data_IF_193685451437
#
_entry.id   IF_193685451437
#
_cell.length_a   1.000
_cell.length_b   1.000
_cell.length_c   1.000
_cell.angle_alpha   90.00
_cell.angle_beta   90.00
_cell.angle_gamma   90.00
#
_symmetry.space_group_name_H-M   'P 1'
#
loop_
_entity.id
_entity.type
_entity.pdbx_description
1 polymer ?
#
# COMPACT_ATOMS: atom_id res chain seq x y z
N UNK A 1 13.82 38.36 23.22
CA UNK A 1 14.97 38.12 22.02
C UNK A 1 14.75 36.70 21.53
N UNK A 2 14.24 36.60 20.13
CA UNK A 2 14.23 34.99 19.91
C UNK A 2 15.99 34.31 19.51
N UNK A 3 15.80 33.39 19.51
CA UNK A 3 17.24 32.65 18.86
C UNK A 3 16.84 32.15 17.54
N UNK A 4 17.56 32.66 16.89
CA UNK A 4 17.51 31.90 15.46
C UNK A 4 17.76 30.61 15.45
N UNK A 5 16.84 30.48 14.04
CA UNK A 5 16.32 28.53 13.88
C UNK A 5 17.04 28.36 13.28
N UNK A 6 17.83 26.86 13.55
CA UNK A 6 19.09 26.27 13.41
C UNK A 6 18.93 25.92 11.97
N UNK A 7 20.15 26.25 10.90
CA UNK A 7 19.71 25.80 9.88
C UNK A 7 20.09 24.40 9.40
N UNK A 8 19.06 24.01 8.66
CA UNK A 8 18.72 22.70 7.99
C UNK A 8 19.79 21.48 7.53
N UNK A 9 20.67 21.20 7.75
CA UNK A 9 22.22 20.38 7.15
C UNK A 9 22.38 19.62 6.04
N UNK A 10 21.02 18.58 6.47
CA UNK A 10 20.08 17.98 5.31
C UNK A 10 20.13 18.17 4.05
N UNK A 11 19.25 19.37 4.03
CA UNK A 11 19.42 20.68 2.78
C UNK A 11 20.03 21.30 2.29
N UNK A 12 21.41 21.58 3.04
CA UNK A 12 22.74 22.26 2.18
C UNK A 12 23.58 20.68 1.34
N UNK A 13 23.33 19.64 2.25
CA UNK A 13 23.80 18.17 1.51
C UNK A 13 23.43 18.14 0.54
N UNK A 14 22.00 17.49 0.15
CA UNK A 14 20.89 17.85 -1.35
C UNK A 14 21.29 18.78 -2.60
N UNK A 15 21.96 19.77 -1.55
CA UNK A 15 22.31 21.35 -3.11
C UNK A 15 23.37 20.55 -3.51
N UNK A 16 24.17 20.25 -2.92
CA UNK A 16 25.82 20.16 -3.08
C UNK A 16 26.27 18.73 -3.61
N UNK A 17 24.97 17.81 -3.38
CA UNK A 17 25.24 16.06 -4.12
C UNK A 17 24.76 16.93 -5.60
N UNK A 18 23.40 17.90 -6.04
CA UNK A 18 22.91 18.10 -7.37
C UNK A 18 23.90 18.94 -8.15
N UNK A 19 24.55 19.61 -7.22
CA UNK A 19 25.44 20.33 -8.24
C UNK A 19 27.22 19.57 -8.63
N UNK A 20 26.73 18.43 -8.37
CA UNK A 20 27.97 17.64 -8.26
C UNK A 20 27.51 16.80 -9.36
N UNK A 21 26.22 16.26 -9.38
CA UNK A 21 25.87 15.44 -10.07
C UNK A 21 25.45 16.15 -11.92
N UNK A 22 25.32 17.19 -11.52
CA UNK A 22 25.28 18.27 -13.40
C UNK A 22 26.46 18.94 -13.67
N UNK A 23 27.45 18.18 -13.08
CA UNK A 23 28.84 18.91 -14.04
C UNK A 23 29.59 17.65 -14.88
N UNK A 24 28.93 16.36 -14.79
CA UNK A 24 29.76 14.91 -15.17
C UNK A 24 29.11 14.84 -16.58
N UNK A 25 27.78 15.30 -17.44
CA UNK A 25 27.40 15.21 -18.57
C UNK A 25 27.92 16.34 -19.72
N UNK A 26 29.05 16.04 -20.04
CA UNK A 26 29.88 16.59 -20.82
C UNK A 26 29.68 15.77 -22.01
N UNK A 27 28.55 15.36 -22.69
CA UNK A 27 28.56 14.50 -23.65
C UNK A 27 29.43 14.88 -25.31
N UNK A 28 30.69 13.51 -25.05
CA UNK A 28 31.28 13.41 -25.86
C UNK A 28 30.46 12.47 -27.29
N UNK A 29 30.00 12.98 -28.34
CA UNK A 29 29.34 12.65 -29.54
C UNK A 29 30.44 11.67 -29.98
N UNK A 30 29.84 10.42 -30.37
CA UNK A 30 31.05 9.28 -31.06
C UNK A 30 30.71 9.93 -32.38
N UNK A 31 31.96 10.05 -33.03
CA UNK A 31 32.29 9.88 -34.75
C UNK A 31 31.12 8.78 -35.68
N UNK A 32 30.32 9.31 -36.39
CA UNK A 32 29.87 8.13 -37.32
C UNK A 32 31.08 7.29 -37.87
N UNK A 33 30.90 5.88 -37.92
CA UNK A 33 31.46 5.01 -38.37
C UNK A 33 31.54 5.34 -40.42
N UNK A 34 32.68 4.80 -41.32
CA UNK A 34 32.31 5.10 -42.31
C UNK A 34 31.32 4.27 -43.07
N UNK A 35 30.49 4.57 -43.96
CA UNK A 35 29.29 4.12 -44.54
C UNK A 35 29.69 3.11 -45.48
N UNK A 36 30.89 2.29 -45.52
CA UNK A 36 30.93 1.02 -46.63
C UNK A 36 30.83 -0.36 -45.85
N UNK A 37 29.23 -0.86 -46.29
CA UNK A 37 29.93 -2.44 -45.48
C UNK A 37 28.43 -2.19 -44.89
N UNK A 38 27.32 -1.39 -44.65
CA UNK A 38 26.65 -1.57 -43.76
C UNK A 38 25.29 -2.73 -43.88
N UNK A 39 25.19 -3.46 -45.09
CA UNK A 39 24.46 -4.32 -45.39
C UNK A 39 25.30 -5.79 -44.92
N UNK A 40 26.27 -6.02 -45.21
CA UNK A 40 27.26 -7.22 -44.70
C UNK A 40 27.63 -6.96 -43.06
N UNK A 41 28.12 -6.25 -42.52
CA UNK A 41 27.76 -5.93 -40.61
C UNK A 41 26.03 -6.14 -40.20
N UNK A 42 25.10 -5.51 -41.26
CA UNK A 42 23.75 -6.08 -40.54
C UNK A 42 23.59 -7.41 -40.45
N UNK A 43 23.70 -8.20 -41.77
CA UNK A 43 23.56 -9.78 -41.47
C UNK A 43 24.76 -10.34 -40.78
N UNK A 44 25.75 -9.91 -40.36
CA UNK A 44 26.01 -10.67 -39.39
C UNK A 44 25.75 -10.32 -37.95
N UNK A 45 25.89 -9.46 -37.58
CA UNK A 45 25.15 -8.79 -36.91
C UNK A 45 23.37 -9.59 -36.19
N UNK A 46 22.80 -9.65 -37.39
CA UNK A 46 21.43 -10.61 -37.17
C UNK A 46 21.75 -12.17 -36.98
N UNK A 47 22.56 -12.62 -37.92
CA UNK A 47 22.93 -14.34 -37.37
C UNK A 47 23.67 -14.39 -36.35
N UNK A 48 24.58 -13.31 -35.56
CA UNK A 48 24.83 -13.50 -34.01
C UNK A 48 23.87 -13.18 -32.88
N UNK A 49 23.32 -12.32 -33.51
CA UNK A 49 22.11 -12.41 -32.24
C UNK A 49 21.18 -13.22 -32.25
N UNK A 50 20.59 -13.89 -33.79
CA UNK A 50 19.91 -15.05 -33.58
C UNK A 50 20.89 -16.46 -32.70
N UNK A 51 22.44 -17.06 -33.14
CA UNK A 51 22.88 -17.77 -32.66
C UNK A 51 22.92 -17.26 -30.68
N UNK A 52 22.95 -16.05 -30.58
CA UNK A 52 22.71 -15.42 -29.13
C UNK A 52 21.63 -16.19 -28.17
N UNK A 53 20.79 -15.75 -28.74
CA UNK A 53 19.04 -16.16 -28.43
C UNK A 53 18.68 -17.56 -28.48
N UNK A 54 19.43 -18.61 -29.97
CA UNK A 54 19.58 -20.17 -29.40
C UNK A 54 20.46 -20.40 -28.34
N UNK A 55 21.50 -20.08 -27.87
CA UNK A 55 22.50 -20.34 -26.95
C UNK A 55 21.97 -19.87 -25.47
N UNK A 56 21.05 -19.10 -25.53
CA UNK A 56 20.67 -18.65 -23.83
C UNK A 56 19.68 -19.88 -24.05
N UNK A 57 20.73 -20.76 -22.77
CA UNK A 57 19.80 -21.63 -21.60
C UNK A 57 18.28 -21.65 -21.75
N UNK A 58 17.63 -22.49 -21.95
CA UNK A 58 16.40 -22.83 -21.31
C UNK A 58 16.37 -21.56 -20.03
N UNK A 59 15.72 -21.09 -19.70
CA UNK A 59 15.57 -20.22 -18.71
C UNK A 59 14.93 -21.39 -17.64
N UNK A 60 16.33 -21.78 -16.61
CA UNK A 60 15.41 -22.78 -15.50
C UNK A 60 14.47 -22.42 -14.79
N UNK A 61 13.46 -22.78 -15.40
CA UNK A 61 12.06 -22.66 -14.75
C UNK A 61 11.75 -22.99 -12.99
N UNK A 62 12.39 -21.87 -12.60
CA UNK A 62 12.82 -22.01 -11.33
C UNK A 62 11.13 -22.45 -10.66
N UNK A 63 10.56 -23.55 -10.54
CA UNK A 63 9.13 -23.75 -10.14
C UNK A 63 8.99 -22.74 -8.65
N UNK A 64 8.54 -21.39 -8.53
CA UNK A 64 7.51 -20.69 -7.76
C UNK A 64 7.20 -21.42 -7.04
N UNK A 65 7.79 -21.91 -5.57
CA UNK A 65 6.76 -23.21 -4.77
C UNK A 65 6.37 -21.79 -4.08
N UNK A 66 4.46 -22.41 -4.24
CA UNK A 66 3.63 -20.96 -3.40
C UNK A 66 4.38 -21.42 -2.26
N UNK A 67 4.57 -19.90 -1.85
CA UNK A 67 5.11 -19.73 -0.52
C UNK A 67 4.03 -20.07 0.45
N UNK A 68 4.19 -20.85 1.14
CA UNK A 68 2.95 -21.57 2.28
C UNK A 68 3.30 -20.23 3.22
N UNK A 69 2.42 -19.37 3.26
CA UNK A 69 1.84 -18.24 4.40
C UNK A 69 1.37 -19.29 5.86
N UNK A 70 2.67 -18.85 6.51
CA UNK A 70 2.39 -19.68 7.69
C UNK A 70 0.83 -19.49 8.35
N UNK A 71 0.28 -20.78 9.23
CA UNK A 71 -1.10 -20.88 9.88
C UNK A 71 -1.24 -19.50 10.87
N UNK A 72 -2.56 -18.85 10.33
CA UNK A 72 -3.00 -17.25 11.07
C UNK A 72 -2.62 -17.48 12.73
N UNK A 73 -1.80 -16.60 13.19
CA UNK A 73 -1.84 -16.94 14.72
C UNK A 73 -3.09 -16.32 15.65
N UNK A 74 -3.28 -17.37 16.51
CA UNK A 74 -4.63 -17.44 17.26
C UNK A 74 -4.14 -17.46 18.65
N UNK A 75 -4.50 -16.16 18.94
CA UNK A 75 -4.17 -15.97 20.44
C UNK A 75 -5.77 -16.14 21.36
N UNK A 76 -5.82 -15.86 22.79
CA UNK A 76 -7.22 -15.49 23.36
C UNK A 76 -7.11 -13.72 23.61
N UNK A 77 -8.79 -13.63 23.75
CA UNK A 77 -8.87 -11.77 23.71
C UNK A 77 -8.79 -11.30 25.12
N UNK A 78 -7.86 -10.63 25.58
CA UNK A 78 -7.71 -9.77 27.04
C UNK A 78 -8.47 -8.84 26.98
N UNK A 79 -9.13 -8.26 26.06
CA UNK A 79 -10.22 -6.92 26.13
C UNK A 79 -11.32 -7.31 25.29
N UNK A 80 -12.79 -6.64 26.16
CA UNK A 80 -14.21 -6.51 24.98
C UNK A 80 -13.97 -6.00 23.96
N UNK A 81 -14.18 -6.23 22.60
CA UNK A 81 -14.17 -5.59 21.24
C UNK A 81 -15.44 -6.51 20.12
N UNK A 82 -16.00 -5.62 19.36
CA UNK A 82 -16.58 -5.85 18.94
C UNK A 82 -16.13 -6.70 17.42
N UNK A 83 -16.22 -7.87 17.04
CA UNK A 83 -15.60 -8.38 15.91
C UNK A 83 -15.81 -7.42 14.58
N UNK A 84 -15.07 -7.30 13.40
CA UNK A 84 -15.84 -6.95 12.39
C UNK A 84 -16.34 -7.83 11.30
N UNK A 85 -15.91 -9.01 11.30
CA UNK A 85 -16.07 -10.26 10.66
C UNK A 85 -17.53 -10.37 11.05
N UNK A 86 -18.33 -10.83 11.82
CA UNK A 86 -19.80 -11.27 12.44
C UNK A 86 -20.57 -9.72 13.22
N UNK A 87 -19.90 -8.66 13.46
CA UNK A 87 -20.05 -7.50 14.40
C UNK A 87 -20.91 -8.23 16.01
N UNK A 88 -20.63 -9.85 16.22
CA UNK A 88 -20.51 -9.95 17.69
C UNK A 88 -19.25 -9.40 18.59
N UNK A 89 -20.04 -9.03 19.47
CA UNK A 89 -19.01 -8.81 20.55
C UNK A 89 -18.05 -9.77 20.25
N UNK A 90 -16.62 -9.37 20.65
CA UNK A 90 -15.42 -10.80 21.73
C UNK A 90 -15.11 -10.29 22.69
N UNK A 91 -15.60 -11.43 23.54
CA UNK A 91 -15.41 -11.48 24.74
C UNK A 91 -13.74 -12.19 25.70
N UNK A 92 -14.32 -11.77 26.99
CA UNK A 92 -12.59 -12.46 27.49
C UNK A 92 -12.83 -13.93 27.17
N UNK A 93 -11.26 -13.87 26.64
CA UNK A 93 -11.24 -15.46 26.31
C UNK A 93 -11.58 -16.08 25.43
N UNK A 94 -12.13 -15.49 24.26
CA UNK A 94 -12.14 -15.85 23.31
C UNK A 94 -11.18 -16.02 21.92
N UNK A 95 -11.41 -17.29 21.34
CA UNK A 95 -10.53 -17.44 20.46
C UNK A 95 -10.23 -16.16 19.21
N UNK A 96 -9.48 -16.11 19.25
CA UNK A 96 -8.97 -14.44 18.07
C UNK A 96 -7.85 -14.32 17.07
N UNK A 97 -8.17 -14.47 15.72
CA UNK A 97 -6.97 -13.76 14.74
C UNK A 97 -6.88 -13.18 14.19
N UNK A 98 -6.02 -12.28 13.50
CA UNK A 98 -5.70 -11.08 12.99
C UNK A 98 -6.16 -11.28 11.64
N UNK A 99 -7.09 -10.67 11.27
CA UNK A 99 -7.19 -10.37 9.78
C UNK A 99 -6.68 -10.34 8.57
N UNK A 100 -6.41 -10.76 7.70
CA UNK A 100 -4.87 -10.56 6.79
C UNK A 100 -5.38 -9.42 5.44
N UNK A 101 -6.28 -8.95 5.70
CA UNK A 101 -6.88 -7.39 4.97
C UNK A 101 -7.43 -6.57 5.81
N UNK A 102 -7.08 -6.43 6.91
CA UNK A 102 -7.92 -5.58 7.74
C UNK A 102 -7.23 -5.02 9.44
N UNK A 103 -5.95 -5.94 9.11
CA UNK A 103 -5.02 -5.81 10.34
C UNK A 103 -6.20 -5.69 11.66
N UNK A 104 -6.98 -5.84 11.97
CA UNK A 104 -7.88 -6.30 13.06
C UNK A 104 -8.14 -7.53 13.93
N UNK A 105 -8.50 -7.84 14.86
CA UNK A 105 -8.88 -8.97 15.88
C UNK A 105 -10.23 -9.11 15.83
N UNK A 106 -10.30 -10.78 15.17
CA UNK A 106 -11.28 -11.06 14.80
C UNK A 106 -11.94 -12.81 14.97
N UNK A 107 -12.65 -13.27 15.26
CA UNK A 107 -13.03 -14.38 15.65
C UNK A 107 -12.35 -15.45 15.01
N UNK A 108 -11.54 -16.71 15.41
CA UNK A 108 -11.14 -17.58 14.66
C UNK A 108 -11.89 -17.52 13.37
N UNK A 109 -13.23 -17.80 13.46
CA UNK A 109 -13.98 -18.48 12.50
C UNK A 109 -14.57 -17.24 11.35
N UNK A 110 -13.97 -16.22 11.93
CA UNK A 110 -14.55 -15.13 10.78
C UNK A 110 -12.67 -14.57 10.15
N UNK A 111 -11.94 -15.48 10.00
CA UNK A 111 -10.59 -14.98 9.16
C UNK A 111 -10.82 -14.74 8.09
N UNK A 112 -11.10 -15.87 7.36
CA UNK A 112 -11.28 -15.49 5.77
C UNK A 112 -13.14 -14.87 5.77
N UNK A 113 -13.53 -14.42 6.45
CA UNK A 113 -15.39 -13.79 5.86
C UNK A 113 -14.85 -12.58 5.23
N UNK A 114 -15.86 -12.10 4.53
CA UNK A 114 -15.99 -10.74 4.07
C UNK A 114 -16.16 -10.03 4.83
N UNK A 115 -16.04 -8.86 4.95
CA UNK A 115 -16.37 -7.61 6.44
C UNK A 115 -17.57 -7.10 6.34
N UNK A 116 -18.28 -8.14 7.45
CA UNK A 116 -19.89 -7.79 7.50
C UNK A 116 -20.24 -6.19 8.39
N UNK A 117 -19.62 -6.23 8.97
CA UNK A 117 -18.96 -4.88 9.67
C UNK A 117 -17.85 -4.25 9.47
N UNK A 118 -18.40 -3.64 7.81
CA UNK A 118 -17.85 -2.95 7.19
C UNK A 118 -17.51 -1.27 7.47
N UNK A 119 -18.15 -1.02 8.16
CA UNK A 119 -18.44 0.11 9.34
C UNK A 119 -18.76 0.13 10.49
N UNK A 120 -17.45 0.41 11.49
CA UNK A 120 -17.57 1.10 12.75
C UNK A 120 -19.05 1.85 13.05
N UNK A 121 -20.05 1.69 13.80
CA UNK A 121 -20.58 2.73 14.62
C UNK A 121 -20.15 2.69 15.56
N UNK A 122 -19.87 3.93 16.26
CA UNK A 122 -19.54 4.82 17.41
C UNK A 122 -20.27 5.88 17.70
N UNK A 123 -20.18 6.30 18.91
CA UNK A 123 -21.18 7.59 19.20
C UNK A 123 -19.87 8.55 19.12
N UNK A 124 -20.40 9.24 18.56
CA UNK A 124 -19.33 10.66 18.53
C UNK A 124 -19.19 11.37 20.32
N UNK A 125 -18.07 11.49 20.17
CA UNK A 125 -17.30 12.02 21.06
C UNK A 125 -17.03 13.51 21.23
N UNK A 126 -17.07 14.22 20.06
CA UNK A 126 -16.79 15.24 19.66
C UNK A 126 -17.83 15.85 18.23
N UNK A 127 -18.33 17.02 18.67
CA UNK A 127 -19.00 17.96 16.98
C UNK A 127 -18.04 17.99 16.13
N UNK A 128 -18.81 17.60 15.06
CA UNK A 128 -17.75 17.17 13.55
C UNK A 128 -19.21 17.79 12.63
N UNK A 129 -19.09 17.50 10.91
CA UNK A 129 -19.62 17.41 9.82
C UNK A 129 -20.13 16.19 9.30
N UNK A 130 -21.12 15.53 8.92
CA UNK A 130 -21.19 14.65 8.25
C UNK A 130 -20.99 14.55 6.77
N UNK A 131 -20.28 13.77 6.43
CA UNK A 131 -19.96 13.73 4.90
C UNK A 131 -20.58 13.59 3.78
N UNK A 132 -21.87 13.03 4.44
CA UNK A 132 -23.21 12.59 3.36
C UNK A 132 -24.26 14.04 3.31
N UNK A 133 -24.70 14.32 4.43
CA UNK A 133 -25.73 15.01 4.51
C UNK A 133 -25.22 16.84 5.10
N UNK A 134 -23.83 16.98 5.32
CA UNK A 134 -23.35 18.12 5.43
C UNK A 134 -23.99 19.06 6.70
N UNK A 135 -24.72 18.43 7.60
CA UNK A 135 -25.21 18.18 8.92
C UNK A 135 -24.35 18.19 9.75
N UNK A 136 -24.51 19.23 10.71
CA UNK A 136 -23.64 19.12 12.21
C UNK A 136 -23.72 17.60 12.47
N UNK A 137 -22.78 17.03 12.82
CA UNK A 137 -22.88 15.83 13.84
C UNK A 137 -22.67 16.65 15.27
N UNK A 138 -23.74 16.14 16.09
CA UNK A 138 -23.65 16.12 17.43
C UNK A 138 -22.99 15.33 18.68
N UNK A 139 -21.97 15.85 19.60
CA UNK A 139 -21.58 14.61 20.70
C UNK A 139 -22.93 13.91 20.86
N UNK A 140 -22.47 12.44 21.42
CA UNK A 140 -23.61 11.36 22.01
C UNK A 140 -24.68 11.04 20.27
N UNK A 141 -24.31 11.50 19.10
CA UNK A 141 -24.62 11.14 17.92
C UNK A 141 -24.12 9.25 17.46
N UNK A 142 -24.72 8.86 17.01
CA UNK A 142 -24.23 7.53 16.30
C UNK A 142 -23.72 7.87 14.53
N UNK A 143 -22.71 7.50 14.81
CA UNK A 143 -21.48 7.97 13.87
C UNK A 143 -20.83 6.83 13.16
N UNK A 144 -20.59 6.70 11.69
CA UNK A 144 -19.77 5.47 11.07
C UNK A 144 -19.34 6.08 10.13
N UNK A 145 -17.90 5.13 10.27
CA UNK A 145 -16.73 6.11 9.14
C UNK A 145 -17.59 5.60 7.59
N UNK A 146 -17.07 6.79 6.84
CA UNK A 146 -17.95 6.40 5.52
C UNK A 146 -16.27 7.19 4.80
N UNK A 147 -15.74 6.34 4.08
CA UNK A 147 -14.75 6.72 3.06
C UNK A 147 -13.93 7.33 4.08
N UNK A 148 -13.27 8.35 3.88
CA UNK A 148 -11.94 9.31 4.34
C UNK A 148 -12.67 9.78 6.16
N UNK A 149 -13.94 9.81 6.41
CA UNK A 149 -14.94 10.83 7.15
C UNK A 149 -16.05 9.81 7.98
N UNK A 150 -16.39 10.67 8.49
CA UNK A 150 -17.87 10.39 9.89
C UNK A 150 -18.97 10.90 8.75
N UNK A 151 -19.81 10.13 9.19
CA UNK A 151 -21.16 10.20 8.59
C UNK A 151 -22.14 9.91 9.88
N UNK A 152 -23.39 10.31 9.76
CA UNK A 152 -24.27 10.01 10.95
C UNK A 152 -24.63 8.36 10.24
N UNK A 153 -24.85 7.78 11.30
CA UNK A 153 -25.56 6.08 11.31
C UNK A 153 -26.21 6.08 10.09
N UNK A 154 -27.62 7.00 10.16
CA UNK A 154 -28.96 6.92 9.27
C UNK A 154 -28.49 7.12 8.09
N UNK A 155 -27.55 8.37 7.87
CA UNK A 155 -27.03 8.24 6.41
C UNK A 155 -26.17 7.81 5.54
N UNK A 156 -25.14 7.15 6.66
CA UNK A 156 -24.76 5.66 6.08
C UNK A 156 -25.31 4.58 5.70
N UNK A 157 -26.61 4.24 5.66
CA UNK A 157 -27.17 3.60 6.08
C UNK A 157 -28.31 3.62 4.54
N UNK A 158 -28.74 5.27 4.64
CA UNK A 158 -29.20 5.20 3.09
C UNK A 158 -28.69 5.21 1.86
N UNK A 159 -27.47 5.20 2.37
CA UNK A 159 -26.18 5.47 0.77
C UNK A 159 -26.34 3.80 0.63
N UNK A 160 -26.24 2.87 1.44
CA UNK A 160 -25.79 0.98 1.08
C UNK A 160 -27.04 0.75 0.41
N UNK A 161 -28.33 1.51 0.96
CA UNK A 161 -29.63 1.08 -0.10
C UNK A 161 -29.78 0.84 -1.25
#
# INVERSE_FOLDING_TARGET
MAKPIPVNRRWQENQRAAAQNGANHATTAPAPPPVSNYQETLHETIDALALWLFLQDEPEVELITPVQQPPPRVIQARYPQTCTGCGMPIRLGDSITRHPRWGEWVHVGCHERAQRAAHRTIVARFGGVCRLCNRPIQQGELITRFNRGWAHHECAQRERQ
#
